data_IF_938777002019
#
_entry.id   IF_938777002019
#
_cell.length_a   1.000
_cell.length_b   1.000
_cell.length_c   1.000
_cell.angle_alpha   90.00
_cell.angle_beta   90.00
_cell.angle_gamma   90.00
#
_symmetry.space_group_name_H-M   'P 1'
#
loop_
_entity.id
_entity.type
_entity.pdbx_description
1 polymer ?
#
# COMPACT_ATOMS: atom_id res chain seq x y z
N UNK A 1 -9.74 9.99 -9.53
CA UNK A 1 -10.49 8.32 -9.48
C UNK A 1 -9.98 7.47 -9.11
N UNK A 2 -11.18 6.62 -8.16
CA UNK A 2 -10.74 5.03 -7.44
C UNK A 2 -10.20 4.00 -8.51
N UNK A 3 -8.93 3.58 -8.08
CA UNK A 3 -8.42 2.93 -9.01
C UNK A 3 -8.05 1.38 -8.40
N UNK A 4 -7.91 1.65 -6.69
CA UNK A 4 -7.95 0.22 -5.49
C UNK A 4 -8.81 0.60 -4.83
N UNK A 5 -9.29 -0.74 -4.09
CA UNK A 5 -9.75 -0.67 -2.66
C UNK A 5 -9.25 -2.25 -2.30
N UNK A 6 -8.85 -1.68 -0.95
CA UNK A 6 -8.47 -3.27 -0.14
C UNK A 6 -8.95 -2.65 1.44
N UNK A 7 -8.91 -4.05 1.74
CA UNK A 7 -9.11 -3.82 3.42
C UNK A 7 -7.82 -4.58 4.36
N UNK A 8 -7.70 -4.08 5.48
CA UNK A 8 -6.37 -4.39 6.52
C UNK A 8 -7.23 -4.30 7.50
N UNK A 9 -6.99 -6.63 8.28
CA UNK A 9 -7.49 -6.34 9.30
C UNK A 9 -6.23 -7.21 10.11
N UNK A 10 -6.21 -6.50 11.10
CA UNK A 10 -5.68 -6.67 12.54
C UNK A 10 -6.23 -8.11 13.22
N UNK A 11 -5.39 -9.06 13.10
CA UNK A 11 -6.19 -10.22 14.13
C UNK A 11 -6.16 -10.23 15.54
N UNK A 12 -6.99 -10.91 16.06
CA UNK A 12 -7.27 -10.50 17.37
C UNK A 12 -6.30 -9.99 18.32
N UNK A 13 -5.33 -10.65 17.91
CA UNK A 13 -3.82 -9.71 18.65
C UNK A 13 -3.43 -8.65 19.29
N UNK A 14 -3.97 -7.53 18.38
CA UNK A 14 -3.83 -6.37 19.08
C UNK A 14 -3.79 -5.20 17.80
N UNK A 15 -3.20 -4.32 18.14
CA UNK A 15 -3.44 -3.07 16.98
C UNK A 15 -2.13 -3.18 16.04
N UNK A 16 -2.16 -3.37 14.82
CA UNK A 16 -1.00 -3.12 14.14
C UNK A 16 -0.51 -1.52 13.87
N UNK A 17 0.13 -1.35 13.27
CA UNK A 17 0.77 -0.25 12.57
C UNK A 17 1.88 -0.28 11.12
N UNK A 18 1.34 0.30 10.17
CA UNK A 18 1.80 0.00 8.92
C UNK A 18 2.44 1.69 7.92
N UNK A 19 3.49 1.21 7.50
CA UNK A 19 4.38 2.68 7.00
C UNK A 19 4.53 2.83 5.91
N UNK A 20 4.67 1.22 4.91
CA UNK A 20 4.95 1.23 3.36
C UNK A 20 3.77 0.19 2.94
N UNK A 21 3.32 0.67 1.64
CA UNK A 21 2.90 -0.08 1.00
C UNK A 21 2.97 0.08 -0.76
N UNK A 22 3.63 -1.12 -1.38
CA UNK A 22 3.62 -1.30 -2.99
C UNK A 22 2.73 -1.68 -3.85
N UNK A 23 1.96 -0.91 -4.48
CA UNK A 23 1.07 -1.67 -5.63
C UNK A 23 2.17 -1.82 -7.21
N UNK A 24 1.58 -2.83 -7.58
CA UNK A 24 1.79 -2.96 -9.07
C UNK A 24 0.54 -2.17 -10.00
N UNK A 25 1.32 -1.72 -11.04
CA UNK A 25 0.28 -0.81 -12.28
C UNK A 25 0.58 -1.54 -13.22
N UNK A 26 -0.37 -2.18 -13.84
CA UNK A 26 -0.15 -2.63 -15.51
C UNK A 26 -1.17 -1.31 -16.02
N UNK A 27 -0.63 -0.83 -17.30
CA UNK A 27 -1.73 -0.13 -18.21
C UNK A 27 -1.41 -0.44 -19.46
N UNK A 28 -2.60 -0.48 -20.17
CA UNK A 28 -2.37 -0.58 -21.88
C UNK A 28 -1.32 1.27 -22.22
N UNK A 29 -0.90 0.83 -23.48
CA UNK A 29 -0.23 1.60 -24.37
C UNK A 29 -0.97 2.83 -24.11
N UNK A 30 -0.88 3.99 -23.64
CA UNK A 30 -1.30 5.59 -23.84
C UNK A 30 -2.10 6.19 -22.73
N UNK A 31 -2.67 4.61 -21.36
CA UNK A 31 -2.82 4.83 -20.83
C UNK A 31 -1.92 5.74 -19.88
N UNK A 32 -2.16 6.82 -19.24
CA UNK A 32 -1.12 7.27 -17.89
C UNK A 32 -1.95 7.76 -16.58
N UNK A 33 -1.45 7.38 -15.64
CA UNK A 33 -1.56 7.69 -14.38
C UNK A 33 -0.66 8.34 -13.37
N UNK A 34 -1.18 9.36 -13.24
CA UNK A 34 -0.32 10.36 -12.23
C UNK A 34 -1.50 10.65 -11.30
N UNK A 35 -0.96 11.64 -10.39
CA UNK A 35 -1.71 12.24 -8.65
C UNK A 35 -1.75 11.23 -7.92
N UNK A 36 -1.07 10.07 -7.72
CA UNK A 36 -1.21 8.75 -6.80
C UNK A 36 -1.89 9.47 -5.41
N UNK A 37 -2.79 8.81 -4.64
CA UNK A 37 -2.74 9.24 -3.07
C UNK A 37 -3.71 8.16 -2.92
N UNK A 38 -3.47 7.90 -1.13
CA UNK A 38 -4.23 6.60 -0.39
C UNK A 38 -4.88 7.29 0.37
N UNK A 39 -6.57 6.72 0.73
CA UNK A 39 -7.48 7.53 1.37
C UNK A 39 -7.70 6.46 2.37
N UNK A 40 -8.71 7.02 3.23
CA UNK A 40 -9.40 6.14 4.25
C UNK A 40 -10.80 6.30 3.54
N UNK A 41 -11.19 4.78 3.36
CA UNK A 41 -13.12 4.66 2.64
C UNK A 41 -13.55 5.53 3.54
N UNK A 42 -13.68 5.96 4.85
CA UNK A 42 -14.44 6.51 5.81
C UNK A 42 -14.42 8.41 6.06
N UNK A 43 -13.08 8.32 4.68
CA UNK A 43 -12.92 9.75 4.43
C UNK A 43 -12.22 9.92 2.94
N UNK A 44 -12.83 10.12 1.56
CA UNK A 44 -12.16 10.10 0.80
C UNK A 44 -11.65 11.25 0.26
N UNK A 45 -12.06 12.16 1.15
CA UNK A 45 -11.95 13.86 0.55
C UNK A 45 -10.42 14.17 0.80
N UNK A 46 -9.64 13.70 1.86
CA UNK A 46 -8.38 14.23 1.83
C UNK A 46 -7.35 13.32 1.90
N UNK A 47 -6.00 13.09 1.35
CA UNK A 47 -5.40 12.28 1.50
C UNK A 47 -4.65 11.93 2.72
N UNK A 48 -4.70 10.13 3.02
CA UNK A 48 -4.45 9.81 4.09
C UNK A 48 -3.17 10.56 5.10
N UNK A 49 -3.48 11.46 6.18
CA UNK A 49 -2.22 11.97 6.79
C UNK A 49 -1.24 11.47 6.68
N UNK A 50 0.30 12.07 6.40
CA UNK A 50 1.40 11.58 6.80
C UNK A 50 1.95 10.99 5.84
N UNK A 51 0.87 10.24 4.66
CA UNK A 51 1.24 9.27 3.62
C UNK A 51 1.91 10.30 2.54
N UNK A 52 2.83 9.67 1.90
CA UNK A 52 2.94 10.07 0.46
C UNK A 52 2.86 8.85 -0.60
N UNK A 53 2.30 8.99 -2.06
CA UNK A 53 2.44 7.69 -3.06
C UNK A 53 3.58 8.21 -4.07
N UNK A 54 4.78 7.87 -4.66
CA UNK A 54 5.69 7.94 -5.22
C UNK A 54 5.42 6.79 -6.44
N UNK A 55 5.15 7.31 -7.83
CA UNK A 55 5.12 6.42 -8.95
C UNK A 55 6.80 6.04 -9.38
N UNK A 56 6.96 4.88 -9.34
CA UNK A 56 8.36 5.02 -10.12
C UNK A 56 8.24 4.50 -11.37
N UNK A 57 8.20 5.31 -12.36
CA UNK A 57 7.74 5.34 -13.79
C UNK A 57 8.61 4.21 -14.52
N UNK A 58 9.49 3.74 -14.40
CA UNK A 58 10.52 2.51 -14.27
C UNK A 58 10.10 1.18 -14.18
N UNK A 59 9.56 1.28 -13.47
CA UNK A 59 9.45 -0.19 -12.54
C UNK A 59 7.82 -0.41 -12.49
N UNK A 60 6.90 0.31 -12.72
CA UNK A 60 5.47 -0.22 -13.12
C UNK A 60 4.68 -0.14 -11.96
N UNK A 61 5.60 0.03 -10.65
CA UNK A 61 4.94 0.51 -9.34
C UNK A 61 4.69 1.74 -8.47
N UNK A 62 4.14 1.58 -7.63
CA UNK A 62 3.61 2.92 -7.15
C UNK A 62 4.20 2.27 -4.94
N UNK A 63 4.83 3.56 -4.78
CA UNK A 63 4.97 2.97 -3.50
C UNK A 63 4.72 4.16 -2.48
N UNK A 64 3.43 3.66 -1.46
CA UNK A 64 2.77 5.07 -0.51
C UNK A 64 3.82 4.77 0.85
N UNK A 65 4.42 5.21 0.90
CA UNK A 65 4.93 5.75 2.31
C UNK A 65 4.50 6.52 3.12
N UNK A 66 4.10 6.19 4.53
CA UNK A 66 4.03 7.08 5.80
C UNK A 66 4.74 7.50 6.67
N UNK A 67 4.86 8.89 7.30
CA UNK A 67 5.89 9.33 7.73
C UNK A 67 5.59 8.52 9.51
N UNK A 68 4.06 8.57 9.64
CA UNK A 68 4.01 8.31 10.72
C UNK A 68 2.90 6.63 10.99
N UNK A 69 2.69 6.45 12.22
CA UNK A 69 2.03 4.72 12.56
C UNK A 69 0.65 5.19 11.54
N UNK A 70 0.17 4.35 10.78
CA UNK A 70 -0.90 4.14 10.41
C UNK A 70 -1.64 2.82 10.83
N UNK A 71 -2.03 3.13 12.12
CA UNK A 71 -2.52 1.94 13.17
C UNK A 71 -4.08 1.78 12.86
N UNK A 72 -4.33 0.39 12.79
CA UNK A 72 -5.52 -0.45 12.68
C UNK A 72 -5.92 -1.35 13.88
N UNK A 73 -7.04 -0.76 14.79
CA UNK A 73 -7.31 -2.03 15.64
C UNK A 73 -8.46 -2.46 15.04
N UNK A 74 -8.21 -4.07 14.72
CA UNK A 74 -9.70 -4.69 14.06
C UNK A 74 -9.23 -4.25 12.38
N UNK A 75 -10.43 -3.32 11.46
CA UNK A 75 -10.16 -3.61 10.41
C UNK A 75 -10.13 -2.15 9.86
N UNK A 76 -9.71 -1.66 8.69
CA UNK A 76 -9.86 -0.37 7.70
C UNK A 76 -9.53 -0.37 6.72
N UNK A 77 -10.52 -0.32 5.94
CA UNK A 77 -10.37 -0.14 4.30
C UNK A 77 -9.84 1.26 4.06
N UNK A 78 -8.79 1.38 2.67
CA UNK A 78 -8.16 2.05 2.30
C UNK A 78 -8.68 2.18 0.61
N UNK A 79 -8.60 3.00 0.26
CA UNK A 79 -9.32 3.71 -1.21
C UNK A 79 -8.04 4.21 -1.98
N UNK A 80 -7.23 3.84 -2.86
CA UNK A 80 -6.51 4.21 -3.72
C UNK A 80 -6.91 4.59 -4.92
N UNK A 81 -6.29 6.18 -5.27
CA UNK A 81 -6.84 7.34 -6.37
C UNK A 81 -5.90 7.45 -7.23
N UNK A 82 -6.10 7.59 -8.26
CA UNK A 82 -5.06 7.87 -9.37
C UNK A 82 -5.69 9.45 -10.45
N UNK A 83 -5.14 10.29 -11.05
CA UNK A 83 -5.38 10.83 -12.06
C UNK A 83 -5.09 10.11 -13.39
N UNK A 84 -5.54 10.09 -14.21
CA UNK A 84 -5.87 9.40 -15.64
C UNK A 84 -6.08 10.06 -16.27
N UNK A 85 -5.18 9.93 -17.73
CA UNK A 85 -4.62 10.93 -18.36
C UNK A 85 -5.61 10.68 -19.66
N UNK A 86 -5.90 11.96 -20.49
CA UNK A 86 -6.74 11.81 -21.22
C UNK A 86 -6.46 12.44 -22.66
N UNK A 87 -6.99 12.03 -23.83
CA UNK A 87 -7.90 11.21 -24.16
C UNK A 87 -8.35 9.86 -23.70
N UNK A 88 -9.16 9.27 -23.25
CA UNK A 88 -9.21 7.11 -23.22
C UNK A 88 -9.78 7.43 -24.14
N UNK A 89 -9.58 6.09 -24.72
CA UNK A 89 -9.96 5.50 -26.09
C UNK A 89 -10.68 4.18 -25.44
N UNK A 90 -11.87 2.96 -26.63
CA UNK A 90 -12.31 1.96 -26.12
C UNK A 90 -11.05 1.19 -25.86
N UNK A 91 -11.16 0.08 -24.95
CA UNK A 91 -10.15 -1.26 -25.05
C UNK A 91 -9.37 -0.72 -24.06
N UNK A 92 -8.83 0.66 -23.47
CA UNK A 92 -7.83 1.14 -23.14
C UNK A 92 -8.20 0.65 -21.22
N UNK A 93 -7.47 0.33 -20.49
CA UNK A 93 -7.36 -0.78 -19.50
C UNK A 93 -5.93 -0.17 -18.25
N UNK A 94 -6.46 0.34 -17.13
CA UNK A 94 -5.66 0.64 -16.03
C UNK A 94 -5.90 -0.39 -14.88
N UNK A 95 -4.62 -1.57 -14.67
CA UNK A 95 -4.60 -2.73 -13.15
C UNK A 95 -3.85 -1.97 -12.26
N UNK A 96 -4.23 -2.57 -11.56
CA UNK A 96 -3.74 -2.04 -9.71
C UNK A 96 -3.62 -3.18 -9.06
N UNK A 97 -2.62 -4.03 -8.28
CA UNK A 97 -2.87 -5.01 -7.39
C UNK A 97 -1.78 -4.55 -6.25
N UNK A 98 -1.65 -5.66 -5.15
CA UNK A 98 -0.78 -5.72 -4.28
C UNK A 98 0.07 -6.99 -4.05
N UNK A 99 1.02 -6.86 -5.18
CA UNK A 99 1.91 -8.13 -5.27
C UNK A 99 2.81 -8.25 -3.61
N UNK A 100 2.17 -10.17 -3.75
CA UNK A 100 3.01 -11.18 -2.31
C UNK A 100 4.47 -11.66 -3.33
N UNK A 101 5.35 -10.52 -3.07
CA UNK A 101 6.53 -11.03 -3.14
C UNK A 101 7.03 -11.70 -1.86
N UNK A 102 6.58 -11.71 -0.84
CA UNK A 102 7.02 -11.57 0.58
C UNK A 102 8.54 -13.02 0.40
N UNK A 103 9.34 -12.46 0.99
CA UNK A 103 10.37 -13.45 1.46
C UNK A 103 10.43 -13.35 3.03
N UNK A 104 11.02 -14.37 4.09
CA UNK A 104 10.93 -14.37 5.03
C UNK A 104 12.39 -13.32 6.06
N UNK A 105 11.92 -12.61 6.32
CA UNK A 105 13.12 -11.62 6.91
C UNK A 105 12.55 -11.54 8.98
N UNK A 106 13.37 -11.46 9.79
CA UNK A 106 13.63 -11.19 10.69
C UNK A 106 13.16 -9.98 11.37
N UNK A 107 12.30 -9.36 12.10
CA UNK A 107 11.63 -8.28 12.85
C UNK A 107 12.75 -7.48 12.72
N UNK A 108 13.09 -6.19 12.46
CA UNK A 108 14.05 -5.12 12.42
C UNK A 108 13.61 -3.77 12.43
N UNK A 109 14.08 -2.67 12.72
CA UNK A 109 14.09 -1.35 12.45
C UNK A 109 13.23 -1.14 11.08
N UNK A 110 12.22 0.00 11.63
CA UNK A 110 11.35 0.20 10.18
C UNK A 110 12.25 0.60 9.18
N UNK A 111 13.50 1.34 9.11
CA UNK A 111 14.10 1.66 8.02
C UNK A 111 15.39 0.44 7.49
N UNK A 112 14.97 -0.09 8.06
CA UNK A 112 15.75 -1.69 8.08
C UNK A 112 14.67 -2.25 6.88
N UNK A 113 13.87 -2.62 7.25
CA UNK A 113 12.60 -3.38 7.21
C UNK A 113 12.22 -2.82 5.72
N UNK A 114 11.94 -1.47 5.79
CA UNK A 114 11.67 -0.72 4.35
C UNK A 114 12.67 -0.66 3.24
N UNK A 115 14.03 -0.49 3.67
CA UNK A 115 14.79 -0.85 2.54
C UNK A 115 14.53 -1.73 1.68
N UNK A 116 14.27 -2.78 2.39
CA UNK A 116 14.20 -3.92 1.88
C UNK A 116 13.05 -4.04 0.57
N UNK A 117 13.21 -4.05 -1.03
CA UNK A 117 12.97 -3.76 -1.98
C UNK A 117 11.73 -4.93 -1.99
N UNK A 118 11.79 -6.13 -1.54
CA UNK A 118 10.27 -7.24 -2.20
C UNK A 118 10.06 -6.99 -0.96
N UNK A 119 9.68 -6.25 0.56
CA UNK A 119 8.59 -6.07 1.12
C UNK A 119 7.78 -5.02 0.46
N UNK A 120 7.09 -5.63 0.09
CA UNK A 120 5.66 -4.74 -0.44
C UNK A 120 4.70 -4.00 0.98
N UNK A 121 4.59 -4.62 1.67
CA UNK A 121 3.82 -3.98 2.37
C UNK A 121 5.05 -4.33 4.34
N UNK A 122 5.05 -2.93 4.68
CA UNK A 122 6.20 -2.97 6.03
C UNK A 122 5.20 -2.78 7.39
N UNK A 123 5.45 -3.68 8.44
CA UNK A 123 4.08 -3.29 9.22
C UNK A 123 4.72 -3.71 10.75
N UNK A 124 4.44 -3.22 12.19
CA UNK A 124 4.31 -4.01 13.18
C UNK A 124 3.56 -4.36 13.93
N UNK A 125 3.34 -5.25 15.04
CA UNK A 125 1.82 -5.71 15.94
C UNK A 125 2.03 -4.67 17.15
N UNK A 126 2.35 -3.85 17.14
CA UNK A 126 2.47 -3.04 18.13
C UNK A 126 1.88 -3.29 19.68
N UNK A 127 2.76 -4.81 20.01
CA UNK A 127 2.11 -5.50 20.55
C UNK A 127 3.11 -5.25 22.01
N UNK A 128 4.64 -4.59 22.07
CA UNK A 128 5.94 -3.91 22.14
C UNK A 128 5.64 -2.62 23.15
N UNK A 129 5.94 -2.73 24.41
CA UNK A 129 5.96 -1.25 24.91
C UNK A 129 6.54 -0.60 24.71
N UNK A 130 6.52 1.01 24.05
CA UNK A 130 7.68 2.05 23.60
C UNK A 130 7.53 1.56 21.72
N UNK A 131 6.70 1.25 21.22
CA UNK A 131 7.18 1.36 19.69
C UNK A 131 7.33 2.26 19.14
N UNK A 132 8.04 2.15 18.32
CA UNK A 132 8.80 3.25 17.29
C UNK A 132 9.10 2.55 16.19
N UNK A 133 9.49 3.77 15.20
CA UNK A 133 10.42 3.15 14.01
C UNK A 133 12.05 2.75 14.49
N UNK A 134 12.02 2.90 15.66
CA UNK A 134 13.60 2.14 15.63
C UNK A 134 13.08 1.41 16.88
N UNK A 135 12.30 0.62 16.77
CA UNK A 135 12.38 -0.66 17.77
C UNK A 135 12.31 -1.86 16.48
N UNK A 136 12.47 -2.97 16.89
CA UNK A 136 13.23 -4.02 16.01
C UNK A 136 12.02 -5.40 15.58
N UNK A 137 10.37 -4.29 15.64
CA UNK A 137 9.46 -5.36 15.67
C UNK A 137 8.65 -4.54 13.97
N UNK A 138 9.49 -4.05 13.27
CA UNK A 138 8.62 -4.17 11.99
C UNK A 138 8.91 -5.27 11.16
N UNK A 139 8.11 -5.54 10.44
CA UNK A 139 8.15 -6.81 9.34
C UNK A 139 7.93 -6.74 7.88
N UNK A 140 8.09 -7.59 7.23
CA UNK A 140 7.58 -7.02 5.87
C UNK A 140 6.25 -7.73 5.50
N UNK A 141 6.23 -8.52 4.35
CA UNK A 141 4.55 -8.79 3.79
C UNK A 141 4.77 -10.22 4.42
N UNK A 142 5.58 -11.28 4.83
CA UNK A 142 6.05 -12.24 4.66
C UNK A 142 4.70 -12.66 5.91
N UNK A 143 4.79 -12.65 6.39
CA UNK A 143 3.36 -12.96 7.62
C UNK A 143 1.96 -12.30 7.51
N UNK A 144 1.73 -11.44 6.37
CA UNK A 144 0.38 -11.12 5.71
C UNK A 144 -0.55 -11.97 5.60
N UNK A 145 -1.34 -12.37 5.96
CA UNK A 145 -2.36 -13.23 5.51
C UNK A 145 -3.35 -12.82 4.51
N UNK A 146 -4.00 -13.67 3.62
CA UNK A 146 -4.50 -13.10 2.48
C UNK A 146 -4.33 -11.80 1.59
N UNK A 147 -3.33 -11.68 1.19
CA UNK A 147 -2.73 -10.46 0.51
C UNK A 147 -3.45 -10.79 -0.73
N UNK A 148 -4.79 -9.61 -1.17
CA UNK A 148 -5.28 -9.48 -2.37
C UNK A 148 -4.90 -9.42 -3.46
N UNK A 149 -3.73 -10.46 -3.92
CA UNK A 149 -2.84 -10.13 -5.29
C UNK A 149 -3.71 -9.86 -6.49
N UNK A 150 -5.16 -10.15 -6.46
CA UNK A 150 -5.49 -10.16 -7.85
C UNK A 150 -5.79 -8.77 -8.08
N UNK A 151 -5.92 -8.29 -9.56
CA UNK A 151 -6.21 -7.25 -10.22
C UNK A 151 -7.25 -6.62 -9.93
N UNK A 152 -7.17 -5.42 -9.63
CA UNK A 152 -8.37 -4.22 -9.65
C UNK A 152 -8.23 -3.49 -11.21
N UNK A 153 -9.32 -3.73 -12.34
CA UNK A 153 -9.14 -3.27 -13.38
C UNK A 153 -10.32 -2.35 -14.21
N UNK A 154 -9.49 -0.86 -14.07
CA UNK A 154 -10.28 -0.05 -15.04
C UNK A 154 -10.27 -0.05 -16.38
N UNK A 155 -11.77 -0.35 -17.06
CA UNK A 155 -12.25 -0.44 -18.78
C UNK A 155 -12.18 0.80 -18.88
N UNK A 156 -12.37 1.21 -19.93
CA UNK A 156 -13.01 2.24 -21.03
C UNK A 156 -13.31 1.36 -22.16
#
# INVERSE_FOLDING_TARGET
MTVGKFTITADAGGTIAWRKLILGVASSTGVTATGWGIYDAADESTVLTGSSAHQNVSSTTVTILSTGDQEISGSKTYIVKATIGSPLTTGWSLSVNIPNSAIFAAPDTYAAAAAVTTNNFVWSDESVIGHSATTADWMGNYLVKNTPTDSQTLTK
#
